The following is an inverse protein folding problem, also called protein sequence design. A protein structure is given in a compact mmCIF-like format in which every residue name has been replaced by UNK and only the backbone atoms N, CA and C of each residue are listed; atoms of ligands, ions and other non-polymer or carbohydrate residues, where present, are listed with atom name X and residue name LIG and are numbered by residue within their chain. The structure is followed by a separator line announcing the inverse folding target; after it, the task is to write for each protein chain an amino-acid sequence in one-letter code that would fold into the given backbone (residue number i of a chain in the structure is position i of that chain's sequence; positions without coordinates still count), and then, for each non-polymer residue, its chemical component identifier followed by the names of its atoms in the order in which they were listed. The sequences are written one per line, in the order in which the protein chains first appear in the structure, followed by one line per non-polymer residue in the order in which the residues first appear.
data_IF_580141762985
#
_entry.id   IF_580141762985
#
_cell.length_a   1.000
_cell.length_b   1.000
_cell.length_c   1.000
_cell.angle_alpha   90.00
_cell.angle_beta   90.00
_cell.angle_gamma   90.00
#
_symmetry.space_group_name_H-M   'P 1'
#
loop_
_entity.id
_entity.type
_entity.pdbx_description
1 polymer ?
#
# COMPACT_ATOMS: atom_id res chain seq x y z
N UNK A 1 -5.59 4.88 -27.10
CA UNK A 1 -4.42 5.31 -25.69
C UNK A 1 -4.04 4.21 -25.57
N UNK A 2 -2.86 3.22 -25.46
CA UNK A 2 -3.02 1.67 -24.85
C UNK A 2 -2.77 2.13 -23.55
N UNK A 3 -3.47 1.51 -22.34
CA UNK A 3 -3.29 1.80 -21.06
C UNK A 3 -2.69 0.23 -20.21
N UNK A 4 -2.16 -0.49 -21.33
CA UNK A 4 -1.55 -1.89 -20.33
C UNK A 4 -0.21 -1.60 -20.25
N UNK A 5 0.40 -1.90 -18.66
CA UNK A 5 1.37 -1.68 -18.00
C UNK A 5 2.55 -2.82 -19.00
N UNK A 6 3.65 -2.29 -18.97
CA UNK A 6 4.47 -3.23 -20.00
C UNK A 6 4.76 -4.25 -18.68
N UNK A 7 5.85 -5.69 -19.09
CA UNK A 7 6.25 -6.62 -18.26
C UNK A 7 7.05 -5.98 -17.31
N UNK A 8 7.85 -5.38 -17.74
CA UNK A 8 8.85 -4.79 -16.26
C UNK A 8 8.02 -4.18 -15.21
N UNK A 9 7.01 -3.45 -15.56
CA UNK A 9 6.11 -2.69 -14.96
C UNK A 9 4.92 -3.77 -14.04
N UNK A 10 4.81 -4.42 -14.51
CA UNK A 10 3.64 -5.05 -13.76
C UNK A 10 4.76 -5.79 -12.43
N UNK A 11 5.76 -6.51 -13.01
CA UNK A 11 7.18 -7.28 -12.30
C UNK A 11 7.10 -6.08 -11.00
N UNK A 12 7.28 -4.73 -11.16
CA UNK A 12 7.76 -3.96 -10.07
C UNK A 12 6.49 -3.49 -9.03
N UNK A 13 5.19 -3.52 -9.71
CA UNK A 13 4.35 -3.63 -8.95
C UNK A 13 3.94 -4.58 -8.01
N UNK A 14 4.12 -6.16 -8.54
CA UNK A 14 3.98 -7.32 -7.81
C UNK A 14 5.18 -6.72 -6.24
N UNK A 15 6.11 -6.45 -6.85
CA UNK A 15 7.58 -5.97 -5.72
C UNK A 15 6.50 -5.46 -4.57
N UNK A 16 5.97 -4.21 -5.41
CA UNK A 16 5.02 -3.10 -4.00
C UNK A 16 4.57 -4.02 -3.75
N UNK A 17 3.47 -4.43 -3.99
CA UNK A 17 2.51 -5.16 -3.73
C UNK A 17 2.55 -6.20 -2.47
N UNK A 18 3.70 -6.93 -2.27
CA UNK A 18 4.64 -7.70 -1.62
C UNK A 18 5.43 -7.18 -0.47
N UNK A 19 5.97 -6.14 -1.09
CA UNK A 19 6.79 -5.37 0.34
C UNK A 19 5.43 -4.42 1.25
N UNK A 20 4.52 -4.04 0.56
CA UNK A 20 3.39 -3.47 1.28
C UNK A 20 2.55 -4.21 2.31
N UNK A 21 2.34 -5.69 1.78
CA UNK A 21 1.61 -6.42 2.40
C UNK A 21 2.74 -6.65 3.69
N UNK A 22 3.82 -7.19 3.58
CA UNK A 22 5.25 -7.48 4.62
C UNK A 22 5.01 -6.42 5.90
N UNK A 23 5.13 -5.03 5.43
CA UNK A 23 5.71 -3.98 6.25
C UNK A 23 4.35 -2.32 6.77
N UNK A 24 3.26 -3.27 5.59
CA UNK A 24 1.95 -2.51 6.16
C UNK A 24 1.26 -2.84 7.40
N UNK A 25 1.02 -1.89 8.87
CA UNK A 25 0.55 -2.29 9.72
C UNK A 25 -0.93 -2.79 9.63
N UNK A 26 -1.26 -4.16 10.25
CA UNK A 26 -2.39 -4.52 9.81
C UNK A 26 -3.78 -3.42 10.23
N UNK A 27 -3.96 -2.62 11.47
CA UNK A 27 -4.12 -2.22 11.91
C UNK A 27 -4.45 -0.70 10.76
N UNK A 28 -3.26 -0.30 10.06
CA UNK A 28 -3.55 0.95 9.64
C UNK A 28 -4.38 0.56 8.53
N UNK A 29 -3.54 -1.15 8.20
CA UNK A 29 -4.62 -1.37 6.42
C UNK A 29 -6.25 -1.61 6.95
N UNK A 30 -6.42 -2.14 8.32
CA UNK A 30 -7.71 -2.18 8.65
C UNK A 30 -9.05 -0.91 8.52
N UNK A 31 -7.49 -0.04 9.15
CA UNK A 31 -8.51 1.69 8.62
C UNK A 31 -8.63 1.73 7.47
N UNK A 32 -7.72 1.80 6.07
CA UNK A 32 -7.79 2.26 5.10
C UNK A 32 -9.13 1.52 4.36
N UNK A 33 -9.19 0.31 4.57
CA UNK A 33 -10.23 -0.95 3.94
C UNK A 33 -11.77 -0.54 4.33
N UNK A 34 -11.74 -0.31 5.43
CA UNK A 34 -13.32 0.35 6.02
C UNK A 34 -13.75 1.78 5.88
N UNK A 35 -12.53 2.72 5.31
CA UNK A 35 -13.04 4.04 5.36
C UNK A 35 -13.00 4.48 7.09
N UNK A 36 -11.97 4.03 7.68
CA UNK A 36 -12.43 4.66 9.15
C UNK A 36 -11.18 5.70 9.33
N UNK A 37 -11.71 6.58 10.11
CA UNK A 37 -10.55 7.48 10.34
C UNK A 37 -8.99 7.34 10.84
N UNK A 38 -8.44 7.84 10.11
CA UNK A 38 -6.67 7.85 10.40
C UNK A 38 -5.89 8.53 11.57
N UNK A 39 -5.55 8.45 12.37
CA UNK A 39 -5.09 9.27 13.58
C UNK A 39 -3.70 9.68 12.59
N UNK A 40 -3.14 11.29 12.95
CA UNK A 40 -1.76 11.26 12.59
C UNK A 40 -0.66 10.43 13.22
N UNK A 41 -1.02 9.42 14.30
CA UNK A 41 0.10 8.70 14.82
C UNK A 41 0.37 7.48 14.26
N UNK A 42 -1.28 7.03 13.42
CA UNK A 42 -1.24 5.96 11.96
C UNK A 42 0.05 6.77 11.15
N UNK A 43 -0.40 7.78 10.49
CA UNK A 43 0.18 8.08 9.29
C UNK A 43 1.84 8.70 9.54
N UNK A 44 2.25 8.61 10.71
CA UNK A 44 3.73 9.19 11.06
C UNK A 44 4.35 7.50 11.69
N UNK A 45 3.55 6.36 12.19
CA UNK A 45 3.93 5.16 12.10
C UNK A 45 4.05 4.66 10.72
N UNK A 46 3.37 4.85 9.57
CA UNK A 46 3.63 4.33 8.33
C UNK A 46 4.68 5.22 7.54
N UNK A 47 5.10 6.16 7.65
CA UNK A 47 5.95 7.31 7.01
C UNK A 47 7.45 7.00 7.41
N UNK A 48 7.75 5.72 8.81
CA UNK A 48 8.62 5.83 8.77
C UNK A 48 10.15 4.41 8.51
#
# INVERSE_FOLDING_TARGET
MDLAFTPEEQAFREEVRTWVRAHLPEDIAHKVRHDLHLTRDDMQRWAR
#
